data_IF_269170736529
#
_entry.id   IF_269170736529
#
_cell.length_a   1.000
_cell.length_b   1.000
_cell.length_c   1.000
_cell.angle_alpha   90.00
_cell.angle_beta   90.00
_cell.angle_gamma   90.00
#
_symmetry.space_group_name_H-M   'P 1'
#
loop_
_entity.id
_entity.type
_entity.pdbx_description
1 polymer ?
#
# COMPACT_ATOMS: atom_id res chain seq x y z
N UNK A 1 -26.17 -31.96 -23.35
CA UNK A 1 -24.83 -31.47 -24.08
C UNK A 1 -24.01 -30.10 -23.88
N UNK A 2 -23.23 -30.93 -22.70
CA UNK A 2 -22.06 -30.03 -21.97
C UNK A 2 -20.76 -29.56 -22.89
N UNK A 3 -20.68 -28.55 -23.05
CA UNK A 3 -19.45 -27.54 -23.41
C UNK A 3 -18.99 -26.28 -22.20
N UNK A 4 -17.64 -26.93 -21.78
CA UNK A 4 -17.09 -25.88 -20.49
C UNK A 4 -15.72 -25.53 -21.19
N UNK A 5 -15.78 -24.30 -21.54
CA UNK A 5 -14.77 -24.00 -21.98
C UNK A 5 -13.70 -22.82 -20.72
N UNK A 6 -12.67 -22.99 -21.08
CA UNK A 6 -11.34 -22.98 -20.04
C UNK A 6 -11.16 -21.52 -19.84
N UNK A 7 -11.20 -20.82 -19.20
CA UNK A 7 -10.29 -19.18 -18.55
C UNK A 7 -9.43 -19.58 -17.58
N UNK A 8 -8.19 -20.07 -18.26
CA UNK A 8 -6.78 -20.40 -16.66
C UNK A 8 -6.34 -18.97 -17.24
N UNK A 9 -5.83 -18.48 -15.72
CA UNK A 9 -4.93 -17.77 -15.56
C UNK A 9 -3.50 -18.25 -15.33
N UNK A 10 -3.10 -17.33 -16.05
CA UNK A 10 -1.01 -18.10 -16.23
C UNK A 10 -0.86 -17.63 -14.97
N UNK A 11 -1.05 -18.82 -13.69
CA UNK A 11 -0.24 -18.35 -12.53
C UNK A 11 1.38 -19.22 -12.48
N UNK A 12 2.23 -18.58 -12.78
CA UNK A 12 3.88 -18.75 -12.97
C UNK A 12 3.94 -19.82 -11.50
N UNK A 13 3.47 -20.52 -11.25
CA UNK A 13 3.92 -21.45 -10.25
C UNK A 13 5.19 -21.42 -10.29
N UNK A 14 6.33 -20.95 -9.69
CA UNK A 14 7.34 -21.14 -9.15
C UNK A 14 7.68 -22.46 -7.55
N UNK A 15 7.92 -23.25 -8.48
CA UNK A 15 7.84 -24.46 -7.15
C UNK A 15 8.07 -24.17 -6.00
N UNK A 16 7.77 -23.87 -4.70
CA UNK A 16 8.45 -23.16 -3.49
C UNK A 16 8.89 -24.97 -2.54
N UNK A 17 9.63 -24.98 -1.90
CA UNK A 17 10.36 -25.73 -1.24
C UNK A 17 9.80 -25.80 -0.06
N UNK A 18 9.08 -27.32 0.70
CA UNK A 18 8.36 -27.04 1.88
C UNK A 18 9.47 -26.50 3.26
N UNK A 19 8.51 -26.11 3.89
CA UNK A 19 9.21 -25.13 4.84
C UNK A 19 9.45 -26.32 6.17
N UNK A 20 10.89 -26.28 6.30
CA UNK A 20 11.16 -26.26 8.07
C UNK A 20 10.84 -25.51 9.25
N UNK A 21 10.32 -26.09 9.87
CA UNK A 21 9.38 -25.34 11.29
C UNK A 21 10.70 -24.61 12.00
N UNK A 22 10.77 -23.67 11.67
CA UNK A 22 11.23 -22.57 12.98
C UNK A 22 11.91 -20.99 11.64
N UNK A 23 11.67 -21.26 10.39
CA UNK A 23 11.59 -20.13 9.88
C UNK A 23 10.49 -18.90 9.50
N UNK A 24 9.72 -18.26 9.77
CA UNK A 24 8.62 -17.52 9.26
C UNK A 24 7.77 -17.87 7.69
N UNK A 25 7.01 -18.05 8.05
CA UNK A 25 6.09 -18.52 6.38
C UNK A 25 6.11 -17.73 5.20
N UNK A 26 7.07 -17.85 3.91
CA UNK A 26 7.05 -17.14 3.17
C UNK A 26 5.97 -15.60 2.46
N UNK A 27 6.32 -14.72 2.81
CA UNK A 27 5.39 -13.73 2.49
C UNK A 27 4.76 -13.85 1.27
N UNK A 28 3.41 -14.15 1.22
CA UNK A 28 2.69 -14.36 -0.11
C UNK A 28 1.83 -12.99 -0.43
N UNK A 29 2.86 -12.38 -0.99
CA UNK A 29 1.91 -10.76 -1.47
C UNK A 29 1.08 -10.90 -2.57
N UNK A 30 0.30 -10.38 -2.35
CA UNK A 30 -0.97 -10.32 -3.61
C UNK A 30 -0.50 -9.44 -4.97
N UNK A 31 -0.40 -10.07 -5.84
CA UNK A 31 0.28 -9.52 -6.86
C UNK A 31 -0.34 -8.47 -7.34
N UNK A 32 0.18 -7.41 -8.01
CA UNK A 32 0.04 -6.14 -8.79
C UNK A 32 -0.58 -6.98 -9.95
N UNK A 33 -1.99 -6.29 -10.60
CA UNK A 33 -2.72 -6.44 -11.42
C UNK A 33 -2.18 -6.11 -12.98
N UNK A 34 -2.08 -6.92 -13.44
CA UNK A 34 -1.07 -7.06 -14.83
C UNK A 34 -1.08 -5.36 -15.41
N UNK A 35 -2.00 -4.25 -15.40
CA UNK A 35 -1.96 -3.23 -15.69
C UNK A 35 -0.85 -2.53 -15.46
N UNK A 36 -0.74 -2.82 -13.83
CA UNK A 36 0.50 -2.20 -13.19
C UNK A 36 2.46 -3.05 -13.05
N UNK A 37 2.33 -3.90 -14.50
CA UNK A 37 3.67 -4.74 -14.36
C UNK A 37 4.44 -4.06 -14.52
N UNK A 38 4.53 -2.85 -15.31
CA UNK A 38 5.61 -1.80 -15.05
C UNK A 38 6.08 -1.32 -13.74
N UNK A 39 5.18 -1.47 -12.59
CA UNK A 39 5.61 -1.21 -11.36
C UNK A 39 6.60 -2.20 -11.24
N UNK A 40 6.09 -3.47 -10.89
CA UNK A 40 6.90 -4.51 -10.88
C UNK A 40 8.16 -4.79 -11.71
N UNK A 41 8.28 -4.10 -12.61
CA UNK A 41 9.90 -4.64 -13.91
C UNK A 41 10.90 -3.48 -13.40
N UNK A 42 9.99 -2.91 -12.50
CA UNK A 42 11.39 -2.03 -11.33
C UNK A 42 12.10 -2.57 -10.82
N UNK A 43 11.66 -3.69 -10.47
CA UNK A 43 12.42 -4.57 -9.16
C UNK A 43 13.04 -5.81 -9.45
N UNK A 44 11.50 -6.28 -10.83
CA UNK A 44 12.51 -8.17 -11.34
C UNK A 44 13.79 -8.01 -11.80
N UNK A 45 15.03 -8.88 -11.44
CA UNK A 45 13.90 -10.47 -11.57
C UNK A 45 14.41 -10.30 -9.99
N UNK A 46 14.64 -9.42 -9.11
CA UNK A 46 15.43 -9.60 -7.81
C UNK A 46 14.11 -9.52 -6.81
N UNK A 47 13.48 -8.48 -7.16
CA UNK A 47 12.12 -8.43 -6.20
C UNK A 47 10.70 -8.43 -6.32
N UNK A 48 10.05 -8.92 -6.07
CA UNK A 48 8.60 -8.87 -6.27
C UNK A 48 7.77 -7.74 -5.50
N UNK A 49 7.35 -6.63 -6.33
CA UNK A 49 6.24 -5.54 -5.66
C UNK A 49 4.86 -6.28 -5.49
N UNK A 50 4.11 -6.14 -4.31
CA UNK A 50 3.16 -6.32 -4.40
C UNK A 50 2.02 -5.65 -3.29
N UNK A 51 0.88 -6.02 -2.96
CA UNK A 51 0.17 -5.21 -1.83
C UNK A 51 -0.01 -6.35 -0.84
N UNK A 52 0.39 -5.89 0.28
CA UNK A 52 0.17 -6.84 1.83
C UNK A 52 -0.94 -7.33 1.88
N UNK A 53 -1.48 -9.05 2.16
CA UNK A 53 -2.74 -9.75 2.51
C UNK A 53 -2.58 -10.02 3.69
N UNK A 54 -3.88 -10.50 4.00
CA UNK A 54 -3.46 -10.88 5.76
C UNK A 54 -2.61 -11.60 6.31
N UNK A 55 -1.98 -12.60 5.84
CA UNK A 55 -0.85 -13.69 5.68
C UNK A 55 0.46 -12.58 6.07
N UNK A 56 0.23 -11.61 5.60
CA UNK A 56 1.53 -10.80 5.32
C UNK A 56 1.99 -9.64 6.72
N UNK A 57 0.90 -8.90 7.27
CA UNK A 57 0.67 -7.74 8.52
C UNK A 57 1.65 -8.51 9.44
N UNK A 58 2.44 -9.79 9.98
CA UNK A 58 2.55 -9.71 10.41
C UNK A 58 4.44 -9.47 10.33
N UNK A 59 4.71 -9.67 8.82
CA UNK A 59 6.22 -9.67 8.43
C UNK A 59 6.05 -7.74 8.37
N UNK A 60 4.91 -7.55 7.82
CA UNK A 60 4.93 -5.87 7.83
C UNK A 60 5.09 -5.13 8.84
N UNK A 61 4.48 -5.84 10.17
CA UNK A 61 4.58 -4.86 11.05
C UNK A 61 5.94 -4.97 12.09
N UNK A 62 6.67 -6.37 11.94
CA UNK A 62 8.15 -6.36 12.14
C UNK A 62 8.73 -5.71 11.77
N UNK A 63 8.93 -5.33 10.06
CA UNK A 63 9.78 -4.67 9.11
C UNK A 63 9.79 -3.16 9.60
N UNK A 64 8.36 -2.83 10.23
CA UNK A 64 8.32 -1.20 10.51
C UNK A 64 8.73 -0.92 11.99
N UNK A 65 8.61 -1.76 12.54
CA UNK A 65 9.08 -2.10 14.10
C UNK A 65 10.98 -2.02 14.22
N UNK A 66 11.37 -2.23 13.49
CA UNK A 66 12.62 -2.53 13.08
C UNK A 66 13.27 -1.83 12.55
N UNK A 67 12.07 -1.00 11.37
CA UNK A 67 12.62 0.62 10.67
C UNK A 67 13.01 1.58 11.67
N UNK A 68 11.73 1.85 12.20
CA UNK A 68 11.90 2.93 13.06
C UNK A 68 11.45 3.24 14.94
N UNK A 69 11.39 1.72 15.53
CA UNK A 69 11.75 1.83 17.04
C UNK A 69 12.64 0.82 17.41
N UNK A 70 13.57 0.32 16.85
CA UNK A 70 15.00 0.06 17.14
C UNK A 70 15.71 1.25 17.26
N UNK A 71 16.50 1.08 18.14
CA UNK A 71 17.41 2.51 18.72
C UNK A 71 18.02 2.77 17.36
N UNK A 72 18.08 4.23 16.62
CA UNK A 72 19.13 4.18 15.16
C UNK A 72 20.69 3.92 16.16
N UNK A 73 20.59 2.64 16.07
CA UNK A 73 22.09 2.33 16.19
C UNK A 73 22.79 2.63 14.58
N UNK A 74 23.72 4.03 15.33
CA UNK A 74 24.41 4.70 13.95
C UNK A 74 24.92 3.41 13.42
N UNK A 75 24.82 3.44 12.27
CA UNK A 75 25.05 2.97 10.67
C UNK A 75 26.77 2.00 11.22
N UNK A 76 27.42 3.20 11.92
CA UNK A 76 28.72 2.66 12.59
C UNK A 76 29.17 1.67 13.73
N UNK A 77 27.65 1.23 14.50
CA UNK A 77 27.84 0.58 15.69
C UNK A 77 27.97 -0.75 14.89
N UNK A 78 28.84 -1.45 15.98
CA UNK A 78 29.05 -2.93 15.16
C UNK A 78 27.82 -3.77 15.68
N UNK A 79 27.99 -5.52 15.40
CA UNK A 79 26.94 -6.18 15.70
C UNK A 79 25.84 -5.90 16.96
N UNK A 80 24.78 -5.66 16.99
CA UNK A 80 23.88 -5.22 17.79
C UNK A 80 23.83 -6.38 19.41
N UNK A 81 24.43 -5.45 20.56
CA UNK A 81 24.45 -6.67 21.42
C UNK A 81 22.86 -7.20 21.50
N UNK A 82 22.94 -8.25 21.89
CA UNK A 82 21.42 -8.89 22.53
C UNK A 82 20.88 -8.32 23.37
N UNK A 83 19.55 -7.79 22.53
CA UNK A 83 18.56 -7.44 23.55
C UNK A 83 18.48 -8.05 24.96
N UNK A 84 18.06 -7.02 25.77
CA UNK A 84 17.71 -7.51 27.37
C UNK A 84 16.52 -8.73 27.26
N UNK A 85 15.90 -9.11 28.13
CA UNK A 85 14.37 -10.25 28.06
C UNK A 85 13.55 -8.50 27.93
N UNK A 86 13.75 -7.62 28.50
CA UNK A 86 12.82 -6.44 29.23
C UNK A 86 13.04 -5.62 27.53
N UNK A 87 13.90 -5.53 27.14
CA UNK A 87 13.72 -4.92 25.62
C UNK A 87 13.13 -5.89 24.46
N UNK A 88 13.24 -7.25 24.78
CA UNK A 88 12.62 -8.12 23.79
C UNK A 88 11.09 -8.38 24.03
N UNK A 89 10.45 -8.08 25.36
CA UNK A 89 9.44 -8.07 25.62
C UNK A 89 8.74 -6.72 24.96
N UNK A 90 9.24 -6.04 25.23
CA UNK A 90 8.73 -4.59 24.81
C UNK A 90 8.72 -4.17 23.01
N UNK A 91 9.60 -4.86 22.28
CA UNK A 91 9.88 -5.16 20.96
C UNK A 91 9.05 -5.81 20.44
N UNK A 92 8.50 -7.03 21.44
CA UNK A 92 7.06 -8.03 20.97
C UNK A 92 6.03 -7.72 21.16
N UNK A 93 5.72 -6.55 22.05
CA UNK A 93 4.13 -5.65 22.26
C UNK A 93 4.25 -4.85 21.07
N UNK A 94 5.41 -4.51 20.96
CA UNK A 94 5.27 -2.68 19.98
C UNK A 94 4.69 -3.63 18.47
N UNK A 95 5.57 -4.67 18.23
CA UNK A 95 5.45 -5.71 17.13
C UNK A 95 3.49 -5.74 17.08
N UNK A 96 3.49 -6.36 17.96
CA UNK A 96 2.01 -7.10 18.16
C UNK A 96 1.03 -5.92 18.21
N UNK A 97 1.26 -4.48 18.57
CA UNK A 97 0.03 -3.40 18.51
C UNK A 97 0.27 -2.68 17.34
N UNK A 98 1.73 -3.14 16.36
CA UNK A 98 1.86 -2.40 14.79
C UNK A 98 0.68 -3.27 14.15
N UNK A 99 0.69 -4.59 14.58
CA UNK A 99 0.27 -5.39 13.46
C UNK A 99 -1.19 -5.67 13.92
N UNK A 100 -2.31 -5.17 14.87
CA UNK A 100 -2.57 -4.85 14.69
C UNK A 100 -3.70 -3.29 14.51
N UNK A 101 -2.63 -2.58 14.41
CA UNK A 101 -3.04 -0.95 13.43
C UNK A 101 -3.44 -1.69 12.35
N UNK A 102 -2.17 -2.09 12.17
CA UNK A 102 -2.60 -2.40 10.46
C UNK A 102 -3.94 -3.18 10.09
N UNK A 103 -3.95 -3.97 10.62
CA UNK A 103 -5.37 -4.87 10.57
C UNK A 103 -6.34 -3.88 10.60
N UNK A 104 -6.54 -2.99 11.46
CA UNK A 104 -7.49 -1.84 11.87
C UNK A 104 -7.81 -1.44 10.91
N UNK A 105 -6.58 -0.72 10.09
CA UNK A 105 -6.46 0.39 8.58
C UNK A 105 -6.91 -0.27 7.69
N UNK A 106 -5.83 -1.20 7.49
CA UNK A 106 -6.27 -1.80 5.89
C UNK A 106 -7.82 -2.61 5.86
N UNK A 107 -8.06 -3.40 7.36
CA UNK A 107 -9.21 -3.77 7.05
C UNK A 107 -9.98 -4.74 6.01
N UNK A 108 -11.11 -4.40 5.38
CA UNK A 108 -11.82 -5.91 4.24
C UNK A 108 -10.66 -5.64 3.56
N UNK A 109 -10.14 -5.02 2.81
CA UNK A 109 -8.72 -4.98 2.00
C UNK A 109 -7.83 -6.21 2.09
N UNK A 110 -7.43 -6.37 3.20
CA UNK A 110 -6.61 -7.20 3.45
C UNK A 110 -7.09 -8.49 2.99
N UNK A 111 -8.63 -8.71 2.70
CA UNK A 111 -8.94 -10.26 2.42
C UNK A 111 -9.07 -9.55 0.45
N UNK A 112 -9.40 -8.24 0.22
CA UNK A 112 -9.37 -7.78 -0.68
C UNK A 112 -8.50 -7.35 -1.61
N UNK A 113 -6.83 -6.71 -1.99
CA UNK A 113 -6.40 -5.91 -2.02
C UNK A 113 -6.37 -5.47 -3.34
N UNK A 114 -6.66 -4.14 -3.92
CA UNK A 114 -6.92 -3.10 -4.79
C UNK A 114 -6.32 -2.15 -4.81
N UNK A 115 -5.90 -1.89 -5.81
CA UNK A 115 -5.32 -0.02 -6.26
C UNK A 115 -6.40 0.37 -5.84
N UNK A 116 -7.41 0.17 -6.48
CA UNK A 116 -8.40 1.10 -7.08
C UNK A 116 -9.20 1.87 -5.39
N UNK A 117 -8.94 3.36 -5.48
CA UNK A 117 -9.21 4.46 -4.78
C UNK A 117 -9.20 4.04 -2.67
N UNK A 118 -8.28 4.81 -2.26
CA UNK A 118 -8.57 4.17 -0.47
C UNK A 118 -9.27 5.09 -0.40
N UNK A 119 -10.91 5.47 -0.63
CA UNK A 119 -11.26 6.14 0.49
C UNK A 119 -11.61 5.65 2.14
N UNK A 120 -11.70 4.27 2.16
CA UNK A 120 -12.17 4.07 3.26
C UNK A 120 -10.94 3.31 4.08
N UNK A 121 -9.77 3.18 3.73
CA UNK A 121 -9.11 2.26 4.01
C UNK A 121 -7.37 2.46 3.33
N UNK A 122 -6.34 2.14 4.33
CA UNK A 122 -5.27 2.32 3.61
C UNK A 122 -4.86 1.22 2.71
N UNK A 123 -3.41 1.18 1.91
CA UNK A 123 -2.83 0.26 0.64
C UNK A 123 -1.67 0.44 1.29
N UNK A 124 -1.27 -0.85 1.14
CA UNK A 124 -0.26 -1.09 1.97
C UNK A 124 0.93 -1.35 0.67
N UNK A 125 1.96 -1.45 0.59
CA UNK A 125 2.61 -2.17 -0.41
C UNK A 125 3.79 -2.76 -0.14
N UNK A 126 4.01 -3.93 -0.10
CA UNK A 126 5.22 -4.21 -0.07
C UNK A 126 6.58 -4.74 -1.10
N UNK A 127 7.69 -5.07 -1.05
CA UNK A 127 8.60 -5.68 -2.11
C UNK A 127 9.41 -6.36 -1.14
N UNK A 128 9.25 -7.88 -1.75
CA UNK A 128 9.66 -8.99 -1.37
C UNK A 128 10.58 -9.76 -2.39
N UNK A 129 11.89 -10.11 -1.53
CA UNK A 129 12.86 -10.54 -1.98
C UNK A 129 12.67 -11.92 -2.86
N UNK A 130 12.68 -12.39 -3.71
CA UNK A 130 12.12 -13.36 -4.52
C UNK A 130 12.90 -14.72 -4.68
N UNK A 131 13.65 -14.64 -3.69
CA UNK A 131 14.94 -16.28 -3.59
C UNK A 131 14.59 -16.31 -2.32
N UNK A 132 14.29 -15.82 -1.08
CA UNK A 132 14.72 -15.96 0.41
C UNK A 132 12.86 -15.88 0.57
N UNK A 133 11.83 -15.08 -0.04
CA UNK A 133 10.66 -14.48 0.73
C UNK A 133 10.67 -13.63 1.45
N UNK A 134 11.20 -12.98 1.58
CA UNK A 134 11.70 -11.98 2.89
C UNK A 134 11.18 -10.28 2.34
N UNK A 135 10.24 -10.26 3.28
CA UNK A 135 9.91 -8.29 2.74
C UNK A 135 10.61 -7.95 2.92
N UNK A 136 11.49 -6.92 2.36
CA UNK A 136 12.68 -6.17 2.49
C UNK A 136 11.68 -4.78 2.35
N UNK A 137 11.15 -4.30 2.04
CA UNK A 137 10.07 -2.55 2.03
C UNK A 137 8.89 -2.45 2.03
N UNK A 138 8.19 -1.86 2.44
CA UNK A 138 7.02 -1.27 2.65
C UNK A 138 6.97 0.11 2.42
N UNK A 139 5.54 0.03 2.05
CA UNK A 139 4.98 1.99 1.88
C UNK A 139 3.22 1.46 1.90
N UNK A 140 3.21 2.94 2.57
CA UNK A 140 1.70 3.08 2.70
C UNK A 140 0.83 3.94 2.21
N UNK A 141 -0.06 4.07 1.49
CA UNK A 141 -0.85 4.84 1.04
C UNK A 141 -2.25 4.88 1.58
N UNK A 142 -2.64 6.51 1.41
CA UNK A 142 -3.97 6.35 2.53
C UNK A 142 -4.85 7.89 1.52
N UNK A 143 -5.93 7.99 2.02
CA UNK A 143 -6.52 9.53 1.90
C UNK A 143 -6.86 10.23 2.65
N UNK A 144 -6.27 11.19 3.26
CA UNK A 144 -6.37 11.51 4.13
C UNK A 144 -6.68 13.70 3.98
N UNK A 145 -7.19 14.35 5.16
CA UNK A 145 -7.29 16.03 5.35
C UNK A 145 -6.21 16.42 5.01
N UNK A 146 -6.08 17.79 3.96
CA UNK A 146 -4.95 18.27 4.41
C UNK A 146 -4.76 19.41 5.23
N UNK A 147 -4.88 18.97 6.56
CA UNK A 147 -4.64 20.03 8.02
C UNK A 147 -3.33 19.44 8.72
N UNK A 148 -2.62 18.77 7.98
CA UNK A 148 -0.85 18.53 8.12
C UNK A 148 -1.21 17.90 9.57
N UNK A 149 -2.38 17.26 10.25
CA UNK A 149 -2.51 16.29 11.75
C UNK A 149 -1.38 15.05 11.02
N UNK A 150 -0.72 14.40 11.93
CA UNK A 150 0.08 13.52 11.97
C UNK A 150 -1.79 12.15 11.93
N UNK A 151 -1.57 11.11 11.27
CA UNK A 151 -2.92 10.45 11.32
C UNK A 151 -2.18 9.60 12.36
N UNK A 152 -3.70 10.01 13.64
CA UNK A 152 -3.56 8.84 14.62
C UNK A 152 -3.49 7.71 14.33
N UNK A 153 -2.52 6.40 14.62
CA UNK A 153 -2.10 5.65 14.89
C UNK A 153 -3.85 4.68 15.16
N UNK A 154 -4.59 5.35 15.76
CA UNK A 154 -6.02 5.12 16.41
C UNK A 154 -6.69 5.83 16.25
N UNK A 155 -6.76 6.59 15.60
CA UNK A 155 -7.94 7.76 15.01
C UNK A 155 -8.92 6.79 14.34
N UNK A 156 -10.31 6.75 15.39
CA UNK A 156 -11.31 6.16 14.75
C UNK A 156 -12.12 6.53 13.10
N UNK A 157 -12.16 5.85 12.40
CA UNK A 157 -12.43 6.30 11.10
C UNK A 157 -13.41 7.28 10.46
N UNK A 158 -14.90 6.72 11.58
CA UNK A 158 -16.09 7.76 11.68
C UNK A 158 -15.85 9.41 11.19
N UNK A 159 -15.09 9.61 12.25
CA UNK A 159 -15.19 11.46 12.56
C UNK A 159 -14.06 11.96 10.68
N UNK A 160 -13.46 11.84 10.57
CA UNK A 160 -12.81 12.62 8.98
C UNK A 160 -13.73 12.47 8.08
N UNK A 161 -14.46 11.34 8.00
CA UNK A 161 -15.49 11.31 6.76
C UNK A 161 -16.27 12.20 6.86
N UNK A 162 -16.76 12.99 8.13
CA UNK A 162 -17.67 14.74 8.22
C UNK A 162 -16.47 15.69 7.75
N UNK A 163 -15.06 15.43 7.37
CA UNK A 163 -14.28 16.51 7.04
C UNK A 163 -14.53 16.02 5.34
N UNK A 164 -15.58 17.07 4.82
CA UNK A 164 -16.20 17.07 3.24
C UNK A 164 -14.56 17.64 2.67
N UNK A 165 -14.38 18.62 2.94
CA UNK A 165 -13.06 19.71 2.33
C UNK A 165 -11.99 18.69 1.98
N UNK A 166 -11.76 18.32 0.86
CA UNK A 166 -10.33 18.21 0.14
C UNK A 166 -9.26 16.80 1.23
N UNK A 167 -10.14 15.54 0.89
CA UNK A 167 -9.01 14.49 1.06
C UNK A 167 -7.86 13.84 0.11
N UNK A 168 -6.74 13.86 0.44
CA UNK A 168 -5.69 13.87 -0.57
C UNK A 168 -4.95 12.71 -0.21
N UNK A 169 -4.09 11.87 -1.53
CA UNK A 169 -3.36 11.27 -0.69
C UNK A 169 -2.05 11.68 0.01
N UNK A 170 -1.47 10.35 0.99
CA UNK A 170 -1.11 10.57 1.92
C UNK A 170 0.34 9.60 1.86
N UNK A 171 1.34 9.41 1.69
CA UNK A 171 2.13 8.56 2.10
C UNK A 171 2.83 8.58 3.11
N UNK A 172 3.00 7.22 4.11
CA UNK A 172 3.50 6.91 5.15
C UNK A 172 3.99 5.50 5.35
N UNK A 173 4.97 5.59 6.50
CA UNK A 173 5.30 3.73 6.50
C UNK A 173 6.65 3.28 5.28
N UNK A 174 7.02 4.12 5.07
CA UNK A 174 8.49 3.69 3.44
C UNK A 174 9.43 3.79 4.60
N UNK A 175 9.24 2.31 4.49
CA UNK A 175 10.37 1.74 5.42
C UNK A 175 11.04 0.48 4.72
N UNK A 176 12.49 0.75 4.55
CA UNK A 176 13.32 -0.73 3.98
C UNK A 176 14.46 -0.81 5.18
N UNK A 177 14.33 -2.23 4.97
CA UNK A 177 15.18 -3.35 5.68
C UNK A 177 16.72 -3.17 5.65
N UNK A 178 17.55 -2.91 6.80
CA UNK A 178 18.29 -2.39 6.64
C UNK A 178 20.03 -2.94 6.02
N UNK A 179 19.53 -4.37 5.94
CA UNK A 179 21.07 -5.29 5.09
C UNK A 179 20.24 -4.52 4.04
N UNK A 180 19.31 -3.83 2.66
CA UNK A 180 19.04 -3.58 1.79
C UNK A 180 19.04 -2.34 1.59
N UNK A 181 19.02 -1.13 2.68
CA UNK A 181 19.16 0.32 2.31
C UNK A 181 20.84 0.48 1.54
N UNK A 182 20.78 1.70 1.06
CA UNK A 182 21.78 2.58 0.08
C UNK A 182 21.92 1.92 -1.37
N UNK A 183 20.43 1.13 -1.61
CA UNK A 183 20.08 0.50 -2.98
C UNK A 183 19.35 1.03 -3.81
N UNK A 184 19.03 2.31 -3.33
CA UNK A 184 17.70 3.07 -4.13
C UNK A 184 16.46 2.32 -3.73
N UNK A 185 16.01 1.91 -3.04
CA UNK A 185 15.26 0.60 -2.81
C UNK A 185 13.79 1.48 -2.26
N UNK A 186 14.27 2.51 -1.58
CA UNK A 186 13.11 3.42 -1.07
C UNK A 186 12.59 4.74 -2.24
N UNK A 187 14.07 5.22 -2.98
CA UNK A 187 13.52 5.92 -3.98
C UNK A 187 12.29 5.11 -4.84
N UNK A 188 12.78 3.96 -5.50
CA UNK A 188 11.66 3.30 -6.33
C UNK A 188 10.59 2.94 -5.60
N UNK A 189 10.55 2.19 -4.84
CA UNK A 189 9.37 2.35 -3.96
C UNK A 189 8.14 3.54 -3.67
N UNK A 190 8.98 4.86 -3.25
CA UNK A 190 8.55 5.94 -3.45
C UNK A 190 8.04 6.61 -4.83
N UNK A 191 8.80 6.17 -6.20
CA UNK A 191 8.54 6.29 -7.45
C UNK A 191 6.85 5.75 -7.86
N UNK A 192 7.11 4.45 -7.46
CA UNK A 192 6.09 3.44 -7.85
C UNK A 192 4.67 3.82 -7.09
N UNK A 193 4.87 4.75 -5.97
CA UNK A 193 3.30 4.75 -5.23
C UNK A 193 3.33 6.23 -6.14
N UNK A 194 4.00 7.18 -6.03
CA UNK A 194 3.75 8.26 -6.63
C UNK A 194 2.60 7.90 -8.24
N UNK A 195 3.19 7.21 -8.61
CA UNK A 195 2.74 6.53 -9.85
C UNK A 195 1.51 5.78 -10.09
N UNK A 196 0.95 5.08 -8.79
CA UNK A 196 -0.02 4.71 -8.48
C UNK A 196 -1.47 5.97 -7.83
N UNK A 197 -0.52 6.83 -7.40
CA UNK A 197 -1.63 8.27 -6.80
C UNK A 197 -2.01 8.89 -8.57
N UNK A 198 -0.91 9.55 -8.95
CA UNK A 198 -1.39 10.04 -10.29
C UNK A 198 -2.43 8.86 -11.65
N UNK A 199 -1.74 7.70 -11.33
CA UNK A 199 -2.69 7.07 -12.81
C UNK A 199 -3.87 6.45 -12.07
N UNK A 200 -3.94 6.18 -11.04
CA UNK A 200 -5.53 5.12 -11.13
C UNK A 200 -5.88 6.56 -9.53
N UNK A 201 -5.72 7.11 -8.92
CA UNK A 201 -6.55 7.65 -8.09
C UNK A 201 -6.09 9.25 -8.73
N UNK A 202 -5.91 9.02 -10.16
CA UNK A 202 -6.05 10.80 -10.28
C UNK A 202 -5.75 12.02 -9.94
N UNK A 203 -4.46 11.69 -8.90
CA UNK A 203 -4.49 13.15 -7.63
C UNK A 203 -3.15 13.73 -8.79
N UNK A 204 -3.50 15.10 -8.17
CA UNK A 204 -2.04 15.68 -8.81
C UNK A 204 -0.99 16.41 -7.88
N UNK A 205 -1.12 15.88 -6.40
CA UNK A 205 -0.41 16.14 -5.32
C UNK A 205 -0.38 14.43 -4.26
N UNK A 206 0.87 14.72 -3.62
CA UNK A 206 1.31 13.70 -2.68
C UNK A 206 1.58 14.21 -1.63
N UNK A 207 1.00 13.91 -0.23
CA UNK A 207 1.58 14.25 1.03
C UNK A 207 2.61 13.49 1.70
N UNK A 208 3.40 13.67 2.85
CA UNK A 208 4.44 13.07 3.67
C UNK A 208 4.14 13.67 4.52
N UNK A 209 4.73 13.18 5.85
CA UNK A 209 5.41 13.72 6.83
C UNK A 209 6.62 13.08 7.14
N UNK A 210 7.74 13.96 7.39
CA UNK A 210 8.52 13.39 8.22
C UNK A 210 9.22 14.02 9.27
N UNK A 211 10.13 13.01 10.13
CA UNK A 211 10.82 13.68 11.52
C UNK A 211 11.64 14.45 10.45
N UNK A 212 11.78 15.63 11.55
CA UNK A 212 13.34 15.97 11.03
C UNK A 212 14.68 15.96 11.40
N UNK A 213 14.50 15.15 12.76
CA UNK A 213 15.68 13.97 13.19
C UNK A 213 16.00 12.74 12.18
N UNK A 214 15.36 12.57 11.33
CA UNK A 214 15.63 11.62 10.40
C UNK A 214 16.18 12.54 8.96
N UNK A 215 17.49 12.30 9.38
CA UNK A 215 18.02 13.28 7.99
C UNK A 215 18.49 12.60 6.74
N UNK A 216 18.57 11.54 7.05
CA UNK A 216 18.49 10.05 5.48
C UNK A 216 17.18 10.15 4.76
N UNK A 217 15.60 10.54 5.27
CA UNK A 217 14.21 10.46 5.05
C UNK A 217 14.39 12.02 4.58
N UNK A 218 14.53 13.23 5.38
CA UNK A 218 14.52 14.42 5.01
C UNK A 218 15.13 14.44 3.25
N UNK A 219 16.57 14.43 3.46
CA UNK A 219 17.69 14.24 1.92
C UNK A 219 16.92 13.36 0.93
N UNK A 220 16.28 12.28 1.07
CA UNK A 220 15.53 11.43 -0.19
C UNK A 220 14.08 12.50 -0.51
N UNK A 221 13.31 12.64 0.42
CA UNK A 221 12.17 13.35 0.26
C UNK A 221 12.68 14.63 -0.74
N UNK A 222 13.57 15.52 0.12
CA UNK A 222 14.20 16.85 -0.64
C UNK A 222 14.39 16.44 -2.36
N UNK A 223 15.06 15.41 -2.56
CA UNK A 223 16.05 14.99 -3.50
C UNK A 223 15.11 14.34 -4.49
N UNK A 224 13.82 13.60 -4.21
CA UNK A 224 12.85 13.29 -4.95
C UNK A 224 11.45 14.54 -4.99
N UNK A 225 11.75 15.74 -5.16
CA UNK A 225 11.02 16.88 -5.23
C UNK A 225 9.42 17.30 -4.30
N UNK A 226 10.37 16.89 -3.47
CA UNK A 226 9.05 16.89 -2.22
C UNK A 226 9.42 18.04 -0.94
N UNK A 227 8.37 19.51 -1.51
CA UNK A 227 8.61 20.51 -0.51
C UNK A 227 7.97 20.87 1.01
N UNK A 228 9.03 21.46 1.38
CA UNK A 228 8.04 21.56 2.97
C UNK A 228 7.47 22.43 3.30
N UNK A 229 6.32 21.73 4.16
CA UNK A 229 5.75 23.05 4.54
C UNK A 229 5.53 23.10 5.63
N UNK A 230 6.27 24.43 6.15
CA UNK A 230 6.56 24.63 7.94
C UNK A 230 5.54 24.84 8.45
N UNK A 231 4.40 25.68 8.02
CA UNK A 231 2.93 25.89 8.85
C UNK A 231 2.38 24.74 9.33
N UNK A 232 2.98 23.17 8.60
CA UNK A 232 2.48 21.94 9.40
C UNK A 232 3.61 21.55 10.77
N UNK A 233 4.51 21.93 11.10
CA UNK A 233 5.41 21.11 11.96
C UNK A 233 4.40 20.96 13.11
N UNK A 234 4.54 19.83 13.44
CA UNK A 234 3.59 18.88 14.60
C UNK A 234 4.55 17.90 15.52
N UNK A 235 5.01 18.21 17.18
CA UNK A 235 5.62 17.82 17.70
C UNK A 235 5.06 15.59 17.58
N UNK A 236 5.68 14.47 17.42
CA UNK A 236 5.02 13.60 17.22
C UNK A 236 4.03 13.29 18.29
N UNK A 237 3.29 13.28 18.66
CA UNK A 237 2.26 12.66 19.68
C UNK A 237 3.19 11.64 20.26
N UNK A 238 2.81 11.63 21.50
CA UNK A 238 3.20 10.78 22.46
C UNK A 238 3.33 9.18 22.53
N UNK A 239 2.53 8.77 21.82
CA UNK A 239 2.84 7.65 21.28
C UNK A 239 4.17 6.84 20.79
N UNK A 240 4.95 7.85 20.29
CA UNK A 240 6.23 7.27 20.51
C UNK A 240 6.35 7.35 22.11
N UNK A 241 6.31 6.64 22.94
CA UNK A 241 6.77 6.54 24.47
C UNK A 241 8.12 7.32 24.20
N UNK A 242 7.98 8.74 24.97
CA UNK A 242 8.98 9.24 25.14
C UNK A 242 10.40 8.15 25.91
N UNK A 243 11.28 8.35 24.97
CA UNK A 243 12.38 7.69 25.40
C UNK A 243 13.19 8.82 26.70
N UNK A 244 13.71 8.63 27.77
CA UNK A 244 13.65 9.77 28.66
C UNK A 244 15.01 10.24 27.83
N UNK A 245 14.93 11.94 27.80
CA UNK A 245 16.36 12.16 26.83
C UNK A 245 16.34 12.26 25.34
N UNK A 246 15.58 12.23 24.77
CA UNK A 246 14.93 12.23 23.29
C UNK A 246 14.35 13.16 22.73
N UNK A 247 15.22 14.43 22.47
CA UNK A 247 13.95 15.76 21.95
C UNK A 247 12.73 15.59 21.46
N UNK A 248 11.69 15.82 21.34
CA UNK A 248 10.42 15.42 20.98
C UNK A 248 11.06 15.36 19.64
N UNK A 249 10.32 14.31 18.34
CA UNK A 249 10.63 14.43 17.16
C UNK A 249 9.79 15.62 16.85
N UNK A 250 9.81 16.72 15.66
CA UNK A 250 9.07 17.42 15.18
C UNK A 250 8.53 16.88 13.66
N UNK A 251 7.88 16.11 13.59
CA UNK A 251 7.60 16.03 12.27
C UNK A 251 6.69 17.08 11.16
N UNK A 252 7.65 17.22 10.09
CA UNK A 252 7.45 18.82 9.08
C UNK A 252 6.77 17.89 8.00
N UNK A 253 5.38 18.20 7.42
CA UNK A 253 4.44 17.82 6.32
C UNK A 253 5.19 18.73 5.41
N UNK A 254 4.92 17.55 4.07
CA UNK A 254 5.80 17.80 2.96
C UNK A 254 4.42 17.60 1.55
N UNK A 255 4.73 18.39 0.15
CA UNK A 255 4.06 17.97 -0.56
C UNK A 255 4.91 18.14 -1.59
N UNK A 256 4.69 17.15 -2.85
CA UNK A 256 5.11 17.05 -3.93
C UNK A 256 3.57 16.61 -4.97
N UNK A 257 4.23 18.07 -6.06
CA UNK A 257 2.91 17.96 -7.03
C UNK A 257 3.16 16.98 -8.27
N UNK A 258 2.75 15.91 -8.31
CA UNK A 258 2.60 15.06 -9.07
C UNK A 258 2.27 15.37 -10.89
N UNK A 259 3.63 14.62 -12.19
CA UNK A 259 3.06 14.83 -13.19
C UNK A 259 1.52 14.21 -13.70
N UNK A 260 1.19 14.84 -14.27
CA UNK A 260 -0.31 14.46 -15.08
C UNK A 260 -0.08 12.97 -15.09
N UNK A 261 -1.26 12.44 -14.77
CA UNK A 261 -1.20 11.23 -15.50
C UNK A 261 -0.76 10.86 -16.86
N UNK A 262 -0.02 10.02 -17.56
CA UNK A 262 0.08 10.23 -18.73
C UNK A 262 -1.11 9.58 -19.72
N UNK A 263 -1.98 10.34 -20.79
CA UNK A 263 -3.48 10.37 -21.21
C UNK A 263 -3.20 8.47 -21.29
N UNK A 264 -4.04 8.08 -21.03
CA UNK A 264 -4.55 6.72 -20.97
C UNK A 264 -4.41 6.42 -22.92
N UNK A 265 -2.77 5.69 -23.11
CA UNK A 265 -2.94 5.69 -24.59
C UNK A 265 -3.70 3.98 -24.47
N UNK A 266 -4.63 4.39 -25.26
CA UNK A 266 -5.60 3.32 -25.52
C UNK A 266 -5.07 1.84 -25.22
N UNK A 267 -5.86 1.37 -23.71
CA UNK A 267 -5.83 0.32 -23.15
C UNK A 267 -6.71 -0.39 -23.96
N UNK A 268 -5.88 -1.28 -24.98
CA UNK A 268 -6.50 -1.39 -26.15
C UNK A 268 -8.24 -1.72 -25.92
N UNK A 269 -9.47 -1.42 -26.53
CA UNK A 269 -10.55 -1.79 -26.98
C UNK A 269 -10.23 -3.11 -27.46
N UNK A 270 -10.83 -4.22 -26.82
CA UNK A 270 -11.04 -5.20 -28.07
C UNK A 270 -11.71 -5.15 -29.24
N UNK A 271 -11.01 -5.66 -30.31
CA UNK A 271 -11.79 -5.04 -31.59
C UNK A 271 -12.88 -5.47 -31.41
N UNK A 272 -13.79 -4.37 -31.38
CA UNK A 272 -15.21 -4.47 -31.50
C UNK A 272 -15.60 -6.03 -32.55
N UNK A 273 -16.14 -7.01 -32.07
CA UNK A 273 -16.76 -8.19 -32.69
C UNK A 273 -17.89 -7.67 -33.22
N UNK A 274 -17.74 -7.53 -34.66
CA UNK A 274 -19.31 -8.00 -35.45
C UNK A 274 -20.21 -8.48 -34.65
N UNK A 275 -21.36 -8.01 -33.98
CA UNK A 275 -22.53 -8.97 -33.39
C UNK A 275 -23.73 -8.88 -34.38
N UNK A 276 -23.00 -10.02 -35.53
CA UNK A 276 -23.93 -10.25 -36.69
C UNK A 276 -25.50 -9.74 -36.31
N UNK A 277 -26.46 -9.18 -36.94
CA UNK A 277 -27.31 -9.06 -36.04
C UNK A 277 -28.20 -10.67 -36.61
N UNK A 278 -29.27 -10.92 -35.82
CA UNK A 278 -30.48 -12.17 -35.72
C UNK A 278 -31.02 -11.49 -36.65
N UNK A 279 -31.25 -12.86 -37.73
CA UNK A 279 -32.54 -12.69 -38.67
C UNK A 279 -33.40 -12.19 -38.25
N UNK A 280 -34.56 -11.41 -38.89
CA UNK A 280 -36.09 -11.05 -38.45
C UNK A 280 -36.44 -12.59 -38.56
N UNK A 281 -37.13 -12.69 -37.31
CA UNK A 281 -38.25 -13.83 -37.03
C UNK A 281 -39.52 -13.23 -37.24
N UNK A 282 -40.53 -13.66 -38.37
CA UNK A 282 -41.92 -13.14 -38.74
C UNK A 282 -42.58 -13.66 -37.48
N UNK A 283 -43.25 -12.32 -37.26
CA UNK A 283 -44.60 -12.04 -36.38
C UNK A 283 -45.89 -11.81 -37.17
N UNK A 284 -46.32 -13.60 -37.07
CA UNK A 284 -47.95 -13.82 -37.20
C UNK A 284 -48.84 -14.36 -36.24
N UNK A 285 -49.64 -13.79 -36.29
CA UNK A 285 -50.89 -14.73 -35.73
C UNK A 285 -51.53 -13.62 -34.28
N UNK A 286 -52.29 -12.69 -34.58
CA UNK A 286 -53.94 -12.32 -34.91
C UNK A 286 -54.28 -13.52 -33.36
N UNK A 287 -54.36 -12.29 -32.29
CA UNK A 287 -55.10 -13.23 -30.95
C UNK A 287 -56.26 -12.11 -30.53
N UNK A 288 -57.12 -12.40 -30.93
CA UNK A 288 -59.04 -11.42 -30.85
C UNK A 288 -59.06 -11.37 -29.37
N UNK A 289 -60.32 -10.00 -29.23
CA UNK A 289 -60.25 -9.96 -27.71
C UNK A 289 -61.39 -10.53 -27.14
N UNK A 290 -61.93 -10.86 -26.50
CA UNK A 290 -62.30 -10.71 -25.04
C UNK A 290 -63.39 -10.40 -24.88
N UNK A 291 -64.37 -10.21 -24.73
CA UNK A 291 -65.64 -9.25 -24.31
C UNK A 291 -65.93 -9.88 -22.33
N UNK A 292 -65.49 -8.44 -21.71
CA UNK A 292 -66.14 -9.01 -20.55
C UNK A 292 -67.76 -8.53 -20.81
N UNK A 293 -68.51 -9.09 -19.66
CA UNK A 293 -69.89 -8.94 -19.95
C UNK A 293 -70.44 -8.55 -18.31
N UNK A 294 -71.02 -7.15 -17.82
CA UNK A 294 -71.56 -7.15 -16.94
C UNK A 294 -72.93 -6.28 -17.01
N UNK A 295 -74.47 -7.06 -16.55
CA UNK A 295 -75.76 -6.98 -16.90
C UNK A 295 -76.17 -7.72 -17.81
#
# INVERSE_FOLDING_TARGET
SKAKEDMRPLVVAAAIPSPCCRCGAPVALVALPARHASLSSQFAPIFALGLVGEDDVSAAAELLVDSFFTPLQTEDAGPAAPLTSAESAMREERRRLTARGLEWRLGSRLQAPTPALALDSSLLLALTHVQTGEMVATAELSLRPRDGRLPAEFAVPPLFLLHSAGLAPYLCNLAVRRGFRRRRIARRLLSSCERLVSSEWQQSELYLHVDLLNQAAAALYRSEGYEPLPGFDRAAAASSIALPGRPRALNRYHVKRLPPAPPAAEAGAPPAAELGAPPAAELGAEAKPATLPAA
#
